data_IF_000488671020
#
_entry.id   IF_000488671020
#
_cell.length_a   1.000
_cell.length_b   1.000
_cell.length_c   1.000
_cell.angle_alpha   90.00
_cell.angle_beta   90.00
_cell.angle_gamma   90.00
#
_symmetry.space_group_name_H-M   'P 1'
#
loop_
_entity.id
_entity.type
_entity.pdbx_description
1 polymer ?
#
# COMPACT_ATOMS: atom_id res chain seq x y z
N UNK A 1 -13.34 -17.74 0.17
CA UNK A 1 -12.85 -15.91 0.23
C UNK A 1 -13.03 -15.35 1.69
N UNK A 2 -11.46 -15.32 1.96
CA UNK A 2 -11.98 -14.91 3.50
C UNK A 2 -12.35 -13.50 4.15
N UNK A 3 -13.46 -13.33 4.98
CA UNK A 3 -12.79 -12.36 5.75
C UNK A 3 -11.79 -12.14 6.81
N UNK A 4 -11.96 -11.23 7.43
CA UNK A 4 -10.83 -10.85 8.55
C UNK A 4 -10.62 -11.94 9.52
N UNK A 5 -9.33 -12.57 9.78
CA UNK A 5 -9.27 -12.97 11.03
C UNK A 5 -9.76 -12.62 12.16
N UNK A 6 -9.96 -13.36 13.16
CA UNK A 6 -10.44 -13.10 14.66
C UNK A 6 -9.14 -11.76 15.08
N UNK A 7 -7.97 -12.11 14.87
CA UNK A 7 -6.78 -11.30 15.36
C UNK A 7 -6.95 -9.96 14.43
N UNK A 8 -7.03 -10.28 13.27
CA UNK A 8 -7.01 -8.47 12.23
C UNK A 8 -8.41 -8.04 12.70
N UNK A 9 -9.86 -8.79 13.26
CA UNK A 9 -10.89 -7.94 13.52
C UNK A 9 -10.28 -7.39 14.72
N UNK A 10 -9.84 -7.76 15.37
CA UNK A 10 -9.17 -6.62 17.38
C UNK A 10 -8.26 -5.70 16.51
N UNK A 11 -7.30 -6.09 15.74
CA UNK A 11 -6.59 -5.25 15.37
C UNK A 11 -7.55 -3.98 14.22
N UNK A 12 -8.29 -4.40 13.55
CA UNK A 12 -9.15 -3.20 12.80
C UNK A 12 -9.66 -2.51 13.81
N UNK A 13 -10.27 -3.05 14.80
CA UNK A 13 -11.06 -2.31 16.11
C UNK A 13 -10.01 -1.30 16.79
N UNK A 14 -8.62 -2.11 17.17
CA UNK A 14 -8.03 -0.67 17.28
C UNK A 14 -7.37 0.38 16.67
N UNK A 15 -7.25 0.01 14.88
CA UNK A 15 -7.21 0.98 14.36
C UNK A 15 -8.45 2.22 14.14
N UNK A 16 -9.33 1.78 13.93
CA UNK A 16 -10.65 2.47 14.17
C UNK A 16 -10.78 2.94 14.76
N UNK A 17 -10.26 3.18 16.30
CA UNK A 17 -10.09 3.78 17.62
C UNK A 17 -9.31 4.83 17.50
N UNK A 18 -8.74 5.01 16.39
CA UNK A 18 -7.55 6.41 16.19
C UNK A 18 -8.05 6.94 15.75
N UNK A 19 -9.49 6.99 14.80
CA UNK A 19 -9.99 8.10 14.36
C UNK A 19 -11.49 8.89 15.14
N UNK A 20 -11.70 10.07 14.67
CA UNK A 20 -12.70 10.70 15.08
C UNK A 20 -14.22 9.88 14.58
N UNK A 21 -14.01 9.92 13.24
CA UNK A 21 -14.92 9.36 12.01
C UNK A 21 -14.19 7.53 12.10
N UNK A 22 -15.47 6.67 12.15
CA UNK A 22 -15.06 5.10 11.84
C UNK A 22 -14.83 5.42 10.15
N UNK A 23 -15.14 5.91 9.46
CA UNK A 23 -14.85 5.60 8.05
C UNK A 23 -13.55 6.50 7.70
N UNK A 24 -13.22 7.31 8.35
CA UNK A 24 -11.68 7.56 8.07
C UNK A 24 -10.34 6.59 8.54
N UNK A 25 -10.47 5.21 9.02
CA UNK A 25 -10.19 3.83 8.84
C UNK A 25 -10.40 3.06 7.90
N UNK A 26 -10.31 3.10 6.94
CA UNK A 26 -11.02 2.73 5.27
C UNK A 26 -9.53 2.22 4.62
N UNK A 27 -8.79 3.19 4.65
CA UNK A 27 -7.32 2.61 3.98
C UNK A 27 -6.48 1.34 4.65
N UNK A 28 -6.63 2.04 6.06
CA UNK A 28 -5.76 1.42 6.76
C UNK A 28 -6.34 -0.18 7.01
N UNK A 29 -7.53 -0.29 6.72
CA UNK A 29 -8.23 -1.70 6.90
C UNK A 29 -8.63 -2.15 5.69
N UNK A 30 -8.11 -1.46 4.30
CA UNK A 30 -8.03 -1.98 3.12
C UNK A 30 -6.67 -2.72 3.26
N UNK A 31 -5.34 -2.13 4.07
CA UNK A 31 -4.12 -2.61 3.64
C UNK A 31 -3.82 -3.50 4.94
N UNK A 32 -5.07 -4.08 5.70
CA UNK A 32 -4.98 -5.00 7.13
C UNK A 32 -5.68 -6.09 5.84
N UNK A 33 -6.61 -6.19 5.24
CA UNK A 33 -7.33 -7.25 4.67
C UNK A 33 -5.88 -7.70 3.60
N UNK A 34 -5.46 -6.96 2.95
CA UNK A 34 -4.32 -7.29 1.93
C UNK A 34 -3.14 -7.72 1.97
N UNK A 35 -2.63 -7.61 3.77
CA UNK A 35 -1.61 -8.32 4.02
C UNK A 35 -1.85 -9.70 4.74
N UNK A 36 -3.27 -10.00 4.71
CA UNK A 36 -3.65 -11.23 5.06
C UNK A 36 -3.63 -12.11 4.21
N UNK A 37 -4.62 -11.77 3.33
CA UNK A 37 -4.61 -12.56 1.56
C UNK A 37 -3.95 -12.13 0.23
N UNK A 38 -3.07 -11.09 0.71
CA UNK A 38 -2.31 -10.55 -0.41
C UNK A 38 -2.78 -10.01 -1.36
N UNK A 39 -4.17 -9.89 -1.45
CA UNK A 39 -4.82 -8.99 -2.15
C UNK A 39 -6.31 -8.50 -1.49
N UNK A 40 -7.38 -7.45 -1.62
CA UNK A 40 -8.43 -7.19 -1.35
C UNK A 40 -9.82 -8.27 -1.51
N UNK A 41 -10.22 -9.07 -1.32
CA UNK A 41 -11.47 -9.81 -1.12
C UNK A 41 -12.56 -8.78 -0.77
N UNK A 42 -13.73 -9.60 -1.70
CA UNK A 42 -15.24 -8.80 -1.41
C UNK A 42 -15.45 -9.24 0.00
N UNK A 43 -15.37 -10.31 0.72
CA UNK A 43 -15.62 -10.63 1.96
C UNK A 43 -15.22 -9.44 2.52
N UNK A 44 -13.80 -9.87 2.92
CA UNK A 44 -13.14 -8.25 3.37
C UNK A 44 -13.65 -6.88 3.04
N UNK A 45 -14.13 -6.62 2.58
CA UNK A 45 -14.90 -5.11 1.97
C UNK A 45 -16.01 -5.19 2.93
N UNK A 46 -16.78 -6.13 2.61
CA UNK A 46 -17.98 -6.15 3.04
C UNK A 46 -17.85 -6.44 4.67
N UNK A 47 -17.08 -7.17 5.19
CA UNK A 47 -17.02 -7.03 6.71
C UNK A 47 -15.98 -5.25 6.93
N UNK A 48 -15.28 -4.97 6.81
CA UNK A 48 -15.22 -3.87 6.61
C UNK A 48 -16.01 -2.40 6.62
N UNK A 49 -16.57 -2.56 5.89
CA UNK A 49 -18.04 -1.98 5.54
C UNK A 49 -19.10 -2.26 7.22
N UNK A 50 -19.11 -3.52 7.35
CA UNK A 50 -20.18 -3.62 8.78
C UNK A 50 -19.06 -3.10 9.88
N UNK A 51 -18.02 -3.22 10.01
CA UNK A 51 -17.40 -2.36 11.26
C UNK A 51 -17.40 -0.64 10.96
N UNK A 52 -16.74 -0.15 10.21
CA UNK A 52 -17.05 1.61 9.88
C UNK A 52 -18.33 1.71 9.63
N UNK A 53 -19.53 1.20 9.70
CA UNK A 53 -21.10 1.88 9.21
C UNK A 53 -21.06 2.58 7.88
N UNK A 54 -20.80 1.95 6.99
CA UNK A 54 -20.52 2.39 5.91
C UNK A 54 -21.41 1.40 4.52
N UNK A 55 -21.82 1.49 3.55
CA UNK A 55 -22.03 0.71 2.72
C UNK A 55 -20.43 0.05 1.96
N UNK A 56 -21.01 -1.27 1.34
CA UNK A 56 -19.50 -1.76 0.70
C UNK A 56 -19.20 -1.03 -0.89
N UNK A 57 -20.31 -0.58 -1.00
CA UNK A 57 -20.27 0.31 -2.51
C UNK A 57 -19.09 1.37 -1.73
N UNK A 58 -19.44 1.91 -0.89
CA UNK A 58 -18.24 3.33 -0.71
C UNK A 58 -17.18 2.65 -0.29
N UNK A 59 -17.42 1.54 0.28
CA UNK A 59 -15.76 1.07 0.21
C UNK A 59 -15.12 0.57 -0.93
N UNK A 60 -15.80 -0.05 -1.91
CA UNK A 60 -15.60 -0.40 -2.96
C UNK A 60 -14.67 0.85 -3.71
N UNK A 61 -15.72 2.11 -3.85
CA UNK A 61 -15.36 3.09 -4.47
C UNK A 61 -14.02 3.95 -3.80
N UNK A 62 -13.59 3.49 -2.84
CA UNK A 62 -12.57 4.00 -1.78
C UNK A 62 -11.17 3.22 -2.48
N UNK A 63 -11.52 1.54 -2.25
CA UNK A 63 -10.08 0.83 -2.71
C UNK A 63 -10.01 0.96 -4.30
N UNK A 64 -11.12 1.02 -5.16
CA UNK A 64 -10.82 1.16 -6.87
C UNK A 64 -10.03 2.22 -7.11
N UNK A 65 -10.29 3.50 -6.38
CA UNK A 65 -9.47 4.32 -6.04
C UNK A 65 -7.70 4.44 -6.31
N UNK A 66 -7.37 4.08 -5.22
CA UNK A 66 -6.51 3.84 -4.91
C UNK A 66 -5.62 2.42 -5.32
N UNK A 67 -4.62 2.56 -6.61
CA UNK A 67 -3.88 1.41 -7.48
C UNK A 67 -3.42 0.36 -6.52
N UNK A 68 -2.83 0.99 -5.38
CA UNK A 68 -1.95 0.26 -4.48
C UNK A 68 -2.68 -1.08 -3.87
N UNK A 69 -4.36 -1.10 -3.76
CA UNK A 69 -5.14 -1.95 -3.54
C UNK A 69 -5.41 -3.06 -4.82
N UNK A 70 -5.23 -4.42 -4.73
CA UNK A 70 -5.01 -5.28 -5.32
C UNK A 70 -6.27 -6.36 -5.70
N UNK A 71 -7.39 -6.27 -6.44
CA UNK A 71 -8.67 -7.28 -6.39
C UNK A 71 -8.67 -9.23 -6.91
N UNK A 72 -7.36 -8.82 -7.26
CA UNK A 72 -7.47 -10.14 -7.85
C UNK A 72 -5.90 -11.30 -6.98
N UNK A 73 -5.48 -12.16 -6.60
CA UNK A 73 -4.77 -12.89 -6.39
C UNK A 73 -3.52 -12.28 -7.10
N UNK A 74 -2.02 -12.15 -6.31
CA UNK A 74 -0.82 -11.63 -6.72
C UNK A 74 0.07 -12.53 -6.64
N UNK A 75 1.23 -12.70 -7.31
CA UNK A 75 2.38 -13.41 -7.07
C UNK A 75 2.60 -12.93 -5.68
N UNK A 76 3.81 -14.29 -5.12
CA UNK A 76 4.53 -14.18 -3.82
C UNK A 76 5.41 -12.40 -3.73
N UNK A 77 5.60 -12.59 -4.82
CA UNK A 77 6.26 -11.16 -5.30
C UNK A 77 6.09 -10.03 -6.00
N UNK A 78 5.51 -8.79 -5.55
CA UNK A 78 4.97 -7.87 -6.34
C UNK A 78 6.57 -7.12 -6.63
N UNK A 79 6.49 -7.23 -8.01
CA UNK A 79 7.83 -6.22 -8.08
C UNK A 79 7.06 -4.74 -9.43
N UNK A 80 7.46 -3.72 -8.48
CA UNK A 80 7.08 -2.58 -9.16
C UNK A 80 8.29 -1.62 -9.83
N UNK A 81 8.43 -1.18 -10.86
CA UNK A 81 9.64 -0.87 -11.57
C UNK A 81 9.08 0.79 -11.49
N UNK A 82 9.59 1.86 -11.24
CA UNK A 82 9.39 3.14 -11.23
C UNK A 82 9.80 3.56 -12.37
N UNK A 83 9.12 4.15 -13.60
CA UNK A 83 9.55 4.72 -14.94
C UNK A 83 8.66 6.31 -14.88
N UNK A 84 8.92 6.97 -14.27
CA UNK A 84 8.58 8.15 -13.93
C UNK A 84 10.15 9.24 -14.14
N UNK A 85 9.92 10.57 -14.31
CA UNK A 85 10.62 11.33 -15.05
C UNK A 85 12.32 10.84 -14.34
N UNK A 86 12.38 11.28 -13.58
CA UNK A 86 13.99 10.45 -12.74
C UNK A 86 14.16 9.40 -13.13
N UNK A 87 13.77 8.15 -13.12
CA UNK A 87 14.00 6.91 -13.45
C UNK A 87 13.74 6.85 -14.75
N UNK A 88 13.03 7.51 -15.47
CA UNK A 88 12.97 7.03 -17.20
C UNK A 88 14.70 8.26 -18.00
N UNK A 89 15.09 8.87 -17.16
CA UNK A 89 16.46 9.56 -17.53
C UNK A 89 17.58 8.20 -17.11
N UNK A 90 17.37 7.86 -16.16
CA UNK A 90 18.41 7.12 -16.26
C UNK A 90 18.22 5.72 -15.98
N UNK A 91 16.97 4.90 -17.07
CA UNK A 91 16.97 3.80 -17.71
C UNK A 91 16.02 2.82 -16.96
N UNK A 92 15.34 3.84 -16.77
CA UNK A 92 13.71 2.94 -15.93
C UNK A 92 12.72 1.86 -16.92
N UNK A 93 12.83 2.77 -17.88
CA UNK A 93 11.98 2.16 -19.24
C UNK A 93 12.95 0.73 -19.88
N UNK A 94 14.30 0.87 -19.87
CA UNK A 94 15.10 0.05 -20.16
C UNK A 94 15.13 -1.28 -19.34
N UNK A 95 14.73 -0.92 -17.61
CA UNK A 95 14.97 -1.38 -16.92
C UNK A 95 13.48 -2.73 -16.49
N UNK A 96 12.51 -1.88 -17.22
CA UNK A 96 10.99 -2.45 -17.41
C UNK A 96 11.24 -3.41 -18.37
N UNK A 97 11.76 -3.36 -19.67
CA UNK A 97 11.53 -3.92 -20.64
C UNK A 97 12.99 -5.47 -20.63
N UNK A 98 14.05 -5.18 -19.37
CA UNK A 98 14.42 -6.11 -18.90
C UNK A 98 14.01 -7.11 -17.97
N UNK A 99 13.05 -6.58 -17.07
CA UNK A 99 12.24 -7.64 -16.49
C UNK A 99 11.41 -8.24 -16.96
N UNK A 100 10.15 -7.51 -17.98
CA UNK A 100 9.49 -8.46 -19.01
C UNK A 100 10.36 -9.77 -19.87
N UNK A 101 11.33 -9.37 -20.21
CA UNK A 101 12.52 -10.56 -20.31
C UNK A 101 12.37 -11.54 -19.90
N UNK A 102 13.28 -10.79 -18.70
CA UNK A 102 13.35 -12.00 -17.49
C UNK A 102 12.85 -12.86 -17.02
N UNK A 103 11.49 -12.39 -16.53
CA UNK A 103 10.27 -13.04 -16.18
C UNK A 103 9.36 -13.81 -16.97
N UNK A 104 9.47 -13.15 -18.45
CA UNK A 104 8.09 -13.99 -19.14
C UNK A 104 6.96 -13.37 -18.85
N UNK A 105 6.53 -11.95 -18.52
CA UNK A 105 5.49 -11.64 -18.57
C UNK A 105 5.43 -9.77 -18.61
N UNK A 106 4.19 -9.56 -18.94
CA UNK A 106 4.34 -7.88 -19.00
C UNK A 106 3.53 -7.52 -17.95
N UNK A 107 3.36 -5.82 -17.35
CA UNK A 107 2.79 -5.21 -16.47
C UNK A 107 1.60 -5.57 -16.18
N UNK A 108 1.03 -5.89 -15.50
CA UNK A 108 -0.05 -6.04 -14.54
C UNK A 108 -0.98 -7.51 -14.92
N UNK A 109 0.64 -8.91 -14.93
CA UNK A 109 0.61 -9.96 -15.38
C UNK A 109 1.33 -10.92 -13.95
N UNK A 110 0.74 -12.20 -13.39
CA UNK A 110 2.18 -12.89 -12.97
C UNK A 110 2.00 -13.95 -13.78
N UNK A 111 3.30 -14.50 -13.10
CA UNK A 111 4.37 -15.89 -13.90
C UNK A 111 3.07 -17.10 -13.24
N UNK A 112 3.44 -18.25 -14.04
CA UNK A 112 2.57 -19.02 -14.20
C UNK A 112 2.95 -19.81 -12.99
N UNK A 113 4.08 -19.71 -12.40
CA UNK A 113 4.81 -20.58 -11.15
C UNK A 113 3.79 -19.82 -9.72
N UNK A 114 3.51 -18.22 -9.88
CA UNK A 114 2.68 -18.06 -9.26
C UNK A 114 3.48 -17.24 -7.90
N UNK A 115 5.03 -16.69 -8.37
CA UNK A 115 5.96 -16.31 -7.59
C UNK A 115 6.20 -15.29 -8.01
N UNK A 116 5.94 -14.37 -9.09
CA UNK A 116 6.25 -12.55 -9.37
C UNK A 116 5.06 -12.36 -10.22
N UNK A 117 4.71 -10.81 -9.84
CA UNK A 117 4.00 -10.11 -10.57
C UNK A 117 4.34 -8.65 -10.74
N UNK A 118 5.03 -8.55 -11.92
CA UNK A 118 5.54 -7.09 -12.75
C UNK A 118 4.26 -6.03 -12.91
N UNK A 119 4.56 -4.84 -12.14
CA UNK A 119 3.70 -3.54 -12.06
C UNK A 119 5.09 -2.98 -13.05
N UNK A 120 4.65 -2.01 -13.26
CA UNK A 120 5.08 -0.42 -14.19
C UNK A 120 4.75 0.27 -13.17
N UNK A 121 5.33 1.49 -12.42
CA UNK A 121 4.69 2.41 -11.43
C UNK A 121 5.11 3.57 -11.68
N UNK A 122 4.13 4.96 -10.87
CA UNK A 122 4.31 6.20 -11.11
C UNK A 122 6.09 6.25 -10.25
N UNK A 123 5.92 7.56 -10.09
CA UNK A 123 6.94 8.07 -8.90
C UNK A 123 7.11 6.75 -7.21
N UNK A 124 7.49 6.34 -6.69
CA UNK A 124 7.78 6.17 -5.68
C UNK A 124 8.55 6.81 -5.09
N UNK A 125 8.81 8.21 -4.54
CA UNK A 125 9.57 8.77 -4.17
C UNK A 125 11.51 8.71 -3.77
N UNK A 126 11.59 7.80 -4.08
CA UNK A 126 13.54 7.44 -4.68
C UNK A 126 14.11 7.74 -5.69
N UNK A 127 14.00 9.11 -5.92
CA UNK A 127 14.24 9.60 -7.33
C UNK A 127 16.16 9.83 -7.23
N UNK A 128 16.52 10.23 -6.07
CA UNK A 128 17.86 10.57 -6.04
C UNK A 128 18.78 9.13 -6.24
N UNK A 129 18.12 7.99 -6.16
CA UNK A 129 18.28 6.02 -6.19
C UNK A 129 18.09 6.14 -7.16
N UNK A 130 17.50 6.34 -8.54
CA UNK A 130 17.49 6.06 -9.70
C UNK A 130 18.42 5.64 -10.54
N UNK A 131 18.13 4.72 -11.34
CA UNK A 131 17.02 3.87 -11.11
C UNK A 131 16.32 2.80 -10.22
N UNK A 132 14.93 3.00 -9.28
CA UNK A 132 14.52 2.25 -9.01
C UNK A 132 13.51 1.55 -8.65
N UNK A 133 13.05 0.66 -7.63
CA UNK A 133 12.09 -0.49 -7.82
C UNK A 133 11.83 -0.89 -6.23
N UNK A 134 10.39 -1.65 -6.17
CA UNK A 134 9.91 -2.07 -4.89
C UNK A 134 10.00 -3.48 -5.18
N UNK A 135 10.20 -4.27 -4.09
CA UNK A 135 9.41 -5.85 -4.28
C UNK A 135 8.64 -5.58 -3.05
N UNK A 136 7.49 -6.29 -2.94
CA UNK A 136 6.68 -5.87 -1.58
C UNK A 136 6.97 -4.90 -1.13
N UNK A 137 6.76 -3.73 -1.29
CA UNK A 137 7.16 -2.40 -0.64
C UNK A 137 8.75 -2.23 -0.12
N UNK A 138 9.76 -2.82 -0.50
CA UNK A 138 10.99 -2.60 0.29
C UNK A 138 11.40 -2.44 -1.13
N UNK A 139 12.31 -1.23 -0.99
CA UNK A 139 13.22 -0.29 -2.13
C UNK A 139 14.42 -1.24 -2.39
N UNK A 140 14.86 -1.10 -3.47
CA UNK A 140 16.00 -1.47 -4.34
C UNK A 140 16.12 -0.04 -5.34
N UNK A 141 17.34 -0.06 -4.81
CA UNK A 141 18.50 1.57 -5.43
C UNK A 141 19.22 2.01 -6.15
N UNK A 142 19.76 2.20 -7.32
CA UNK A 142 20.45 2.35 -8.45
C UNK A 142 20.65 0.94 -9.20
N UNK A 143 19.52 0.01 -9.55
CA UNK A 143 19.20 -1.01 -9.76
C UNK A 143 20.19 -1.24 -10.67
N UNK A 144 20.79 -2.32 -11.16
CA UNK A 144 21.38 -2.39 -12.96
C UNK A 144 20.20 -3.41 -13.37
N UNK A 145 20.33 -3.86 -14.83
CA UNK A 145 19.86 -5.46 -15.03
C UNK A 145 20.69 -6.15 -14.59
N UNK A 146 21.87 -6.65 -13.99
CA UNK A 146 22.30 -7.84 -14.01
C UNK A 146 22.14 -8.21 -12.39
N UNK A 147 22.11 -6.97 -11.32
CA UNK A 147 21.59 -6.84 -10.03
C UNK A 147 19.90 -7.19 -10.03
N UNK A 148 19.41 -6.72 -11.34
CA UNK A 148 17.92 -7.10 -11.35
C UNK A 148 18.03 -8.74 -11.28
N UNK A 149 18.56 -9.40 -12.45
CA UNK A 149 18.57 -11.02 -12.25
C UNK A 149 19.26 -12.10 -11.32
N UNK A 150 19.86 -10.91 -11.16
CA UNK A 150 20.36 -11.37 -9.31
C UNK A 150 19.63 -11.70 -8.19
N UNK A 151 18.71 -10.47 -7.93
CA UNK A 151 17.45 -10.01 -7.31
C UNK A 151 16.37 -11.04 -7.81
N UNK A 152 15.63 -11.42 -9.00
CA UNK A 152 14.82 -12.41 -9.32
C UNK A 152 15.27 -14.13 -8.84
N UNK A 153 16.94 -14.31 -9.15
CA UNK A 153 17.44 -15.19 -8.86
C UNK A 153 17.38 -15.98 -6.84
N UNK A 154 17.59 -14.75 -6.44
CA UNK A 154 17.71 -14.90 -4.71
C UNK A 154 16.53 -15.11 -4.18
N UNK A 155 15.26 -14.26 -4.60
CA UNK A 155 13.65 -14.60 -4.35
C UNK A 155 13.39 -15.77 -4.79
N UNK A 156 13.61 -16.42 -6.18
CA UNK A 156 13.30 -17.92 -6.52
C UNK A 156 13.97 -18.46 -5.48
N UNK A 157 15.11 -18.84 -5.34
CA UNK A 157 15.85 -19.59 -4.09
C UNK A 157 15.57 -19.59 -2.88
N UNK A 158 14.79 -18.56 -2.67
CA UNK A 158 14.69 -18.36 -0.99
C UNK A 158 15.32 -17.58 -0.29
N UNK A 159 16.82 -17.28 -0.81
CA UNK A 159 17.69 -16.73 -0.15
C UNK A 159 17.55 -15.45 0.60
N UNK A 160 16.65 -14.38 0.29
CA UNK A 160 16.27 -13.37 0.68
C UNK A 160 14.67 -13.25 2.00
N UNK A 161 15.25 -13.42 3.13
CA UNK A 161 14.27 -13.39 4.33
C UNK A 161 13.85 -11.98 4.26
N UNK A 162 14.17 -10.93 4.20
CA UNK A 162 14.81 -9.47 4.76
C UNK A 162 13.11 -9.14 4.03
N UNK A 163 12.43 -9.63 2.70
CA UNK A 163 11.01 -9.41 2.15
C UNK A 163 10.05 -10.17 2.70
N UNK A 164 9.19 -9.14 2.93
CA UNK A 164 7.77 -9.86 4.10
C UNK A 164 6.96 -10.23 2.58
N UNK A 165 5.75 -10.83 3.28
CA UNK A 165 5.05 -11.07 2.20
C UNK A 165 3.98 -10.05 1.54
N UNK A 166 3.67 -9.67 0.20
CA UNK A 166 3.03 -8.72 -0.20
C UNK A 166 1.39 -8.05 1.10
N UNK A 167 1.56 -6.98 0.95
CA UNK A 167 0.64 -6.35 1.58
C UNK A 167 1.39 -5.26 2.97
N UNK A 168 2.44 -6.66 3.46
CA UNK A 168 3.17 -5.65 4.75
C UNK A 168 4.02 -4.93 4.19
N UNK A 169 2.93 -3.41 4.55
CA UNK A 169 3.39 -1.99 4.67
C UNK A 169 5.24 -1.69 5.72
N UNK A 170 4.68 -2.14 6.96
CA UNK A 170 5.32 -1.89 8.31
C UNK A 170 5.70 -3.12 8.81
N UNK A 171 7.16 -3.16 8.80
CA UNK A 171 7.35 -4.22 9.95
C UNK A 171 7.11 -3.99 11.26
N UNK A 172 6.57 -2.93 11.77
CA UNK A 172 6.84 -2.60 13.50
C UNK A 172 5.11 -2.05 12.97
N UNK A 173 4.65 -2.66 14.09
CA UNK A 173 3.30 -1.91 14.42
C UNK A 173 3.02 -0.90 15.69
N UNK A 174 2.54 0.30 14.73
CA UNK A 174 2.34 1.22 15.88
C UNK A 174 1.77 1.31 16.81
N UNK A 175 1.60 1.20 18.38
CA UNK A 175 1.02 1.54 19.54
C UNK A 175 0.89 3.08 19.71
N UNK A 176 -0.20 3.49 19.57
CA UNK A 176 -0.35 4.73 20.04
C UNK A 176 -1.19 4.80 22.06
N UNK A 177 -0.39 5.54 22.49
CA UNK A 177 -0.93 5.29 24.10
C UNK A 177 -2.11 5.98 24.02
N UNK A 178 -3.43 6.00 24.42
CA UNK A 178 -4.60 6.65 24.81
C UNK A 178 -3.83 8.23 24.99
N UNK A 179 -3.31 8.67 26.05
CA UNK A 179 -2.90 10.13 26.54
C UNK A 179 -1.93 10.83 25.63
N UNK A 180 -1.52 10.02 24.60
CA UNK A 180 -0.69 10.44 23.38
C UNK A 180 -1.26 10.58 21.98
N UNK A 181 -2.54 10.39 22.24
CA UNK A 181 -3.41 10.25 20.53
C UNK A 181 -3.90 11.61 20.53
N UNK A 182 -2.97 12.61 19.15
CA UNK A 182 -3.29 13.72 18.98
C UNK A 182 -4.17 13.46 18.19
N UNK A 183 -5.37 15.04 17.72
CA UNK A 183 -6.35 15.05 16.92
C UNK A 183 -7.49 14.15 16.90
N UNK A 184 -7.86 13.14 18.22
CA UNK A 184 -8.91 12.68 18.18
C UNK A 184 -10.62 13.03 18.20
N UNK A 185 -10.15 14.43 18.08
CA UNK A 185 -11.42 15.42 17.99
C UNK A 185 -12.33 15.52 16.69
N UNK A 186 -13.68 15.54 16.84
CA UNK A 186 -14.43 16.01 15.59
C UNK A 186 -13.92 17.06 14.76
N UNK A 187 -13.84 17.94 13.69
CA UNK A 187 -13.50 18.57 13.00
C UNK A 187 -14.37 19.56 13.79
N UNK A 188 -15.90 19.22 13.84
CA UNK A 188 -17.01 19.99 14.41
C UNK A 188 -16.26 20.55 15.98
N UNK A 189 -15.83 19.89 16.81
CA UNK A 189 -15.13 20.02 18.31
C UNK A 189 -13.68 20.94 18.35
N UNK A 190 -13.02 21.16 17.14
CA UNK A 190 -11.99 21.76 17.23
C UNK A 190 -12.14 23.12 17.38
N UNK A 191 -10.96 23.49 18.32
CA UNK A 191 -11.12 25.21 18.30
C UNK A 191 -10.83 25.85 17.04
N UNK A 192 -11.11 26.60 16.72
CA UNK A 192 -10.52 27.91 15.60
C UNK A 192 -8.66 28.31 15.73
N UNK A 193 -7.76 27.86 14.79
CA UNK A 193 -7.07 28.50 14.72
C UNK A 193 -6.79 29.36 15.36
N UNK A 194 -6.29 30.25 16.21
CA UNK A 194 -5.96 31.65 16.23
C UNK A 194 -5.59 32.22 15.27
N UNK A 195 -4.71 32.14 14.59
CA UNK A 195 -3.91 32.94 13.30
C UNK A 195 -4.82 32.45 11.73
N UNK A 196 -6.47 31.99 12.07
CA UNK A 196 -7.14 31.99 10.83
C UNK A 196 -8.26 32.54 11.53
N UNK A 197 -8.29 34.27 12.18
CA UNK A 197 -8.66 35.03 12.00
C UNK A 197 -10.10 35.38 11.22
N UNK A 198 -11.24 34.82 11.74
CA UNK A 198 -12.33 34.94 10.31
C UNK A 198 -12.38 36.38 9.91
N UNK A 199 -12.19 36.54 8.87
CA UNK A 199 -12.96 38.30 8.34
C UNK A 199 -14.26 38.76 8.90
N UNK A 200 -15.00 37.92 9.76
CA UNK A 200 -16.46 38.10 9.80
C UNK A 200 -16.18 39.58 11.54
N UNK A 201 -15.22 39.20 11.82
CA UNK A 201 -14.77 41.15 12.75
C UNK A 201 -14.54 42.08 11.88
N UNK A 202 -14.87 42.40 10.50
CA UNK A 202 -14.18 43.19 9.70
C UNK A 202 -15.37 44.10 9.09
N UNK A 203 -16.60 43.63 9.66
CA UNK A 203 -17.94 44.02 9.21
C UNK A 203 -18.72 44.86 10.53
N UNK A 204 -18.08 44.82 11.57
CA UNK A 204 -19.13 45.49 12.47
C UNK A 204 -18.21 46.68 13.24
#
# INVERSE_FOLDING_TARGET
MARLTAENTELALEIIARYPRPKSALIPLLHLAQEQDGHVTDAAMSQIAELVGVSAAEVLGTASFYEMFKFEPVGRYMVNICTNISCQLMGGEELLEHAESTLGIRPGQTTEDGLFTLEDVECIAACTEAPCLQVNYRYFHKISNPQFDQLVADLRSGARNDIPPHGTLAKVRQRIPADRRAGVVTPEDTAHPVWLASSQEAQS
#
